data_IF_700117336294
#
_entry.id   IF_700117336294
#
_cell.length_a   1.000
_cell.length_b   1.000
_cell.length_c   1.000
_cell.angle_alpha   90.00
_cell.angle_beta   90.00
_cell.angle_gamma   90.00
#
_symmetry.space_group_name_H-M   'P 1'
#
loop_
_entity.id
_entity.type
_entity.pdbx_description
1 polymer ?
#
# COMPACT_ATOMS: atom_id res chain seq x y z
N UNK A 1 -30.31 -27.95 7.88
CA UNK A 1 -30.02 -26.46 8.65
C UNK A 1 -29.09 -26.04 7.36
N UNK A 2 -29.63 -25.42 6.89
CA UNK A 2 -28.92 -24.45 5.42
C UNK A 2 -28.18 -23.58 6.35
N UNK A 3 -27.17 -23.26 6.26
CA UNK A 3 -26.22 -22.17 6.42
C UNK A 3 -26.31 -21.25 5.31
N UNK A 4 -26.40 -20.21 5.50
CA UNK A 4 -26.65 -18.93 4.19
C UNK A 4 -25.52 -18.79 3.63
N UNK A 5 -25.34 -18.70 2.29
CA UNK A 5 -24.44 -17.72 1.54
C UNK A 5 -24.24 -16.91 1.80
N UNK A 6 -23.45 -16.09 2.69
CA UNK A 6 -23.30 -14.78 2.73
C UNK A 6 -22.21 -14.93 1.19
N UNK A 7 -23.38 -13.63 0.76
CA UNK A 7 -22.48 -13.30 -0.60
C UNK A 7 -21.26 -12.30 0.02
N UNK A 8 -20.35 -12.76 -0.43
CA UNK A 8 -19.20 -12.95 -0.14
C UNK A 8 -18.20 -11.66 -1.24
N UNK A 9 -17.95 -10.32 -0.37
CA UNK A 9 -17.37 -9.46 -0.59
C UNK A 9 -15.57 -10.45 -1.23
N UNK A 10 -15.85 -9.90 -2.69
CA UNK A 10 -14.50 -10.66 -3.16
C UNK A 10 -13.49 -9.64 -2.73
N UNK A 11 -12.16 -10.43 -2.34
CA UNK A 11 -11.27 -9.83 -1.85
C UNK A 11 -10.06 -10.48 -2.17
N UNK A 12 -8.90 -9.83 -2.72
CA UNK A 12 -7.55 -10.14 -3.40
C UNK A 12 -6.33 -9.93 -2.20
N UNK A 13 -5.69 -10.67 -1.73
CA UNK A 13 -4.73 -10.42 -0.83
C UNK A 13 -3.21 -10.66 -1.41
N UNK A 14 -2.20 -9.85 -1.03
CA UNK A 14 -1.15 -9.76 -1.78
C UNK A 14 -0.19 -9.51 -0.07
N UNK A 15 0.87 -10.53 0.25
CA UNK A 15 1.77 -10.73 1.77
C UNK A 15 2.83 -10.32 0.65
N UNK A 16 3.57 -9.19 1.22
CA UNK A 16 4.92 -8.91 0.30
C UNK A 16 6.32 -8.72 0.88
N UNK A 17 7.46 -8.30 1.17
CA UNK A 17 8.21 -8.10 1.87
C UNK A 17 9.08 -6.80 1.29
N UNK A 18 9.01 -5.84 2.28
CA UNK A 18 9.90 -4.48 1.97
C UNK A 18 11.08 -5.09 1.40
N UNK A 19 11.58 -4.20 0.52
CA UNK A 19 13.13 -4.37 0.20
C UNK A 19 14.15 -3.35 1.00
N UNK A 20 15.16 -3.12 0.56
CA UNK A 20 16.33 -2.26 1.06
C UNK A 20 15.74 -0.62 1.03
N UNK A 21 15.78 0.02 1.32
CA UNK A 21 16.66 0.34 2.67
C UNK A 21 15.81 -0.01 4.10
N UNK A 22 14.62 -0.42 3.39
CA UNK A 22 13.31 -0.37 4.87
C UNK A 22 13.49 -2.51 5.12
N UNK A 23 14.59 -2.64 5.02
CA UNK A 23 14.74 -4.59 5.00
C UNK A 23 13.89 -4.68 6.54
N UNK A 24 13.19 -5.71 6.18
CA UNK A 24 12.20 -6.38 7.25
C UNK A 24 11.07 -6.05 7.32
N UNK A 25 10.60 -5.30 7.14
CA UNK A 25 8.86 -4.52 6.64
C UNK A 25 8.33 -5.87 6.11
N UNK A 26 7.09 -5.88 6.19
CA UNK A 26 6.17 -6.79 5.74
C UNK A 26 4.83 -6.02 5.67
N UNK A 27 4.33 -6.00 4.44
CA UNK A 27 3.22 -5.84 4.16
C UNK A 27 2.03 -6.71 3.67
N UNK A 28 0.90 -6.48 3.90
CA UNK A 28 -0.77 -7.01 3.70
C UNK A 28 -0.93 -6.20 2.90
N UNK A 29 -1.40 -6.35 1.16
CA UNK A 29 -2.11 -5.29 0.57
C UNK A 29 -3.23 -6.27 0.23
N UNK A 30 -4.76 -5.91 0.52
CA UNK A 30 -6.35 -6.17 0.68
C UNK A 30 -7.08 -5.31 -0.10
N UNK A 31 -6.97 -5.50 -1.89
CA UNK A 31 -8.33 -4.97 -2.25
C UNK A 31 -9.45 -5.85 -2.77
N UNK A 32 -10.51 -4.99 -2.18
CA UNK A 32 -11.83 -5.58 -2.12
C UNK A 32 -12.82 -4.71 -3.11
N UNK A 33 -14.11 -4.79 -3.34
CA UNK A 33 -15.03 -4.16 -4.59
C UNK A 33 -16.05 -4.33 -3.01
N UNK A 34 -17.03 -2.89 -3.34
CA UNK A 34 -18.18 -3.11 -2.80
C UNK A 34 -19.29 -3.46 -3.68
N UNK A 35 -20.17 -3.70 -3.09
CA UNK A 35 -21.45 -4.13 -3.88
C UNK A 35 -21.43 -3.20 -5.04
N UNK A 36 -21.20 -1.96 -5.68
CA UNK A 36 -21.51 -1.23 -6.18
C UNK A 36 -20.51 -1.06 -7.00
N UNK A 37 -19.50 -1.78 -7.12
CA UNK A 37 -18.42 -2.04 -7.75
C UNK A 37 -16.93 -0.69 -7.91
N UNK A 38 -17.18 -0.15 -6.37
CA UNK A 38 -16.24 0.70 -5.79
C UNK A 38 -14.98 -0.06 -5.34
N UNK A 39 -13.68 0.46 -6.01
CA UNK A 39 -12.56 -0.58 -5.13
C UNK A 39 -12.34 0.18 -3.74
N UNK A 40 -11.88 -0.50 -2.65
CA UNK A 40 -11.21 0.07 -2.04
C UNK A 40 -9.97 -0.86 -1.68
N UNK A 41 -8.49 -0.38 -1.47
CA UNK A 41 -7.27 -1.06 -1.15
C UNK A 41 -6.93 -0.44 0.51
N UNK A 42 -6.21 -1.25 0.87
CA UNK A 42 -5.70 -1.58 2.53
C UNK A 42 -4.18 -1.80 2.48
N UNK A 43 -3.40 -1.15 3.19
CA UNK A 43 -2.24 -1.66 3.34
C UNK A 43 -2.04 -2.10 4.70
N UNK A 44 -1.73 -2.67 5.07
CA UNK A 44 -1.48 -3.13 6.51
C UNK A 44 0.53 -3.29 6.49
N UNK A 45 1.26 -2.54 7.51
CA UNK A 45 2.50 -3.00 7.36
C UNK A 45 2.79 -3.02 8.96
N UNK A 46 4.02 -3.85 9.16
CA UNK A 46 4.44 -5.05 9.97
C UNK A 46 6.25 -4.76 10.22
N UNK A 47 6.70 -4.48 11.36
CA UNK A 47 7.90 -4.45 11.54
C UNK A 47 8.58 -3.33 10.64
N UNK A 48 8.00 -2.52 10.13
CA UNK A 48 8.62 -1.89 9.04
C UNK A 48 9.62 -0.66 9.96
N UNK A 49 10.76 -0.71 9.67
CA UNK A 49 11.58 0.47 10.54
C UNK A 49 10.84 1.89 10.30
N UNK A 50 11.10 2.94 11.60
CA UNK A 50 11.08 3.87 11.28
C UNK A 50 11.79 4.70 10.45
N UNK A 51 11.43 5.86 9.45
CA UNK A 51 11.88 6.36 8.68
C UNK A 51 13.20 6.76 9.03
N UNK A 52 13.44 7.32 10.32
CA UNK A 52 14.47 8.35 11.01
C UNK A 52 15.91 7.07 11.45
N UNK A 53 15.24 5.73 11.38
CA UNK A 53 16.18 4.81 11.82
C UNK A 53 16.54 4.47 10.34
N UNK A 54 16.31 4.61 8.91
CA UNK A 54 17.49 4.76 7.56
C UNK A 54 17.92 5.83 7.84
N UNK A 55 17.38 6.91 7.62
CA UNK A 55 18.75 8.00 7.83
C UNK A 55 17.45 9.26 8.67
N UNK A 56 18.56 9.59 9.13
CA UNK A 56 17.81 10.91 9.84
C UNK A 56 16.97 12.03 8.97
N UNK A 57 17.19 12.11 8.17
CA UNK A 57 16.44 13.09 6.96
C UNK A 57 14.98 12.36 6.76
N UNK A 58 14.93 11.52 6.75
CA UNK A 58 13.75 10.71 6.18
C UNK A 58 12.75 10.95 7.11
N UNK A 59 11.15 10.88 6.34
CA UNK A 59 10.48 11.54 7.33
C UNK A 59 9.35 10.85 7.38
N UNK A 60 8.93 10.24 6.12
CA UNK A 60 7.72 9.33 5.40
C UNK A 60 7.44 8.24 4.56
N UNK A 61 6.77 7.18 5.03
CA UNK A 61 6.79 6.60 3.65
C UNK A 61 5.34 7.19 3.11
N UNK A 62 5.63 6.69 1.89
CA UNK A 62 4.26 7.49 1.03
C UNK A 62 3.87 6.34 0.00
N UNK A 63 2.44 5.76 -0.43
CA UNK A 63 2.38 4.90 -0.89
C UNK A 63 1.92 5.46 -2.08
N UNK A 64 2.07 5.00 -3.14
CA UNK A 64 1.69 5.37 -4.98
C UNK A 64 1.35 4.16 -5.64
N UNK A 65 0.42 4.54 -6.78
CA UNK A 65 0.00 3.83 -7.92
C UNK A 65 0.19 4.45 -9.29
N UNK A 66 0.58 3.45 -10.05
CA UNK A 66 0.71 3.75 -11.16
C UNK A 66 0.23 2.72 -12.06
N UNK A 67 -0.81 3.04 -13.11
CA UNK A 67 -1.37 2.38 -14.05
C UNK A 67 -0.69 1.89 -15.40
N UNK A 68 -0.47 1.04 -15.96
CA UNK A 68 0.42 0.51 -17.06
C UNK A 68 0.57 2.01 -18.15
N UNK A 69 2.01 2.06 -17.58
CA UNK A 69 2.86 3.44 -18.53
C UNK A 69 1.92 5.03 -18.48
N UNK A 70 1.24 4.86 -17.32
CA UNK A 70 1.15 6.42 -16.43
C UNK A 70 2.23 6.42 -15.54
N UNK A 71 2.37 8.02 -15.03
CA UNK A 71 3.21 8.64 -14.37
C UNK A 71 2.21 8.58 -13.05
N UNK A 72 3.46 8.36 -11.48
CA UNK A 72 2.97 7.49 -10.30
C UNK A 72 1.86 8.59 -9.82
N UNK A 73 0.28 8.41 -9.51
CA UNK A 73 -0.17 9.40 -8.22
C UNK A 73 0.22 8.75 -7.18
N UNK A 74 -0.05 9.83 -6.01
CA UNK A 74 -0.53 10.08 -4.75
C UNK A 74 -1.62 8.99 -3.99
N UNK A 75 -1.22 7.87 -3.54
CA UNK A 75 -2.21 7.51 -2.85
C UNK A 75 -2.65 7.92 -1.56
N UNK A 76 -1.42 7.92 -0.85
CA UNK A 76 -1.63 8.46 0.34
C UNK A 76 0.06 8.28 1.30
N UNK A 77 -0.32 9.05 2.52
CA UNK A 77 0.63 9.06 3.12
C UNK A 77 0.54 8.13 4.23
N UNK A 78 1.35 6.82 4.66
CA UNK A 78 1.16 6.02 5.69
C UNK A 78 1.26 6.48 6.91
N UNK A 79 0.13 6.44 7.53
CA UNK A 79 0.00 6.31 9.26
C UNK A 79 0.53 5.42 9.91
N UNK A 80 1.79 5.78 9.92
CA UNK A 80 3.21 5.11 10.98
C UNK A 80 3.25 5.25 12.06
N UNK A 81 3.15 4.25 13.03
CA UNK A 81 3.04 4.49 14.06
C UNK A 81 4.69 3.58 14.61
N UNK A 82 5.15 4.52 15.15
CA UNK A 82 7.14 4.35 15.38
C UNK A 82 7.57 3.19 16.43
N UNK A 83 6.45 3.36 17.52
CA UNK A 83 6.75 2.28 18.67
C UNK A 83 6.25 1.15 18.32
N UNK A 84 5.07 0.82 17.42
CA UNK A 84 4.65 -0.70 17.19
C UNK A 84 5.39 -1.02 16.18
N UNK A 85 6.19 -0.18 15.27
CA UNK A 85 7.26 -0.23 13.80
C UNK A 85 5.67 -0.86 12.74
N UNK A 86 4.17 -0.07 13.04
CA UNK A 86 3.55 -0.72 12.05
C UNK A 86 2.84 0.29 11.19
N UNK A 87 2.38 0.52 9.81
CA UNK A 87 1.69 1.59 9.61
C UNK A 87 0.66 1.05 8.94
N UNK A 88 -0.25 2.17 8.47
CA UNK A 88 -1.60 1.42 7.60
C UNK A 88 -2.02 2.57 6.46
N UNK A 89 -2.57 2.56 5.63
CA UNK A 89 -3.70 3.57 4.85
C UNK A 89 -4.58 2.54 4.23
N UNK A 90 -5.21 3.11 3.94
CA UNK A 90 -6.73 2.85 3.05
C UNK A 90 -7.55 3.88 2.12
N UNK A 91 -7.64 3.46 1.22
CA UNK A 91 -7.45 4.28 -0.15
C UNK A 91 -8.50 3.26 -1.08
N UNK A 92 -8.80 4.14 -1.78
CA UNK A 92 -10.22 3.76 -3.50
C UNK A 92 -9.20 3.83 -4.76
N UNK A 93 -9.52 2.61 -5.42
CA UNK A 93 -8.58 2.11 -6.96
C UNK A 93 -9.85 2.06 -7.67
N UNK A 94 -9.60 2.40 -8.87
CA UNK A 94 -10.52 2.34 -9.98
C UNK A 94 -9.96 1.46 -11.03
N UNK A 95 -8.81 1.18 -11.16
CA UNK A 95 -8.21 0.23 -11.97
C UNK A 95 -7.59 -0.98 -11.98
N UNK A 96 -8.13 -2.32 -13.05
CA UNK A 96 -8.70 -3.46 -12.90
C UNK A 96 -6.78 -4.19 -12.37
N UNK A 97 -5.94 -2.91 -12.71
CA UNK A 97 -4.39 -3.29 -12.37
C UNK A 97 -3.72 -2.12 -11.77
N UNK A 98 -2.96 -2.25 -11.32
CA UNK A 98 -1.93 -0.98 -10.83
C UNK A 98 -0.72 -1.76 -10.11
N UNK A 99 0.29 -1.04 -10.70
CA UNK A 99 1.85 -1.40 -9.98
C UNK A 99 1.62 -0.36 -8.58
N UNK A 100 1.75 -1.00 -7.37
CA UNK A 100 2.00 0.12 -6.01
C UNK A 100 3.08 0.11 -5.79
N UNK A 101 3.75 1.35 -5.71
CA UNK A 101 4.98 1.73 -5.15
C UNK A 101 4.90 2.39 -3.47
N UNK A 102 6.09 2.35 -2.72
CA UNK A 102 6.47 2.64 -1.77
C UNK A 102 8.03 3.29 -1.25
N UNK A 103 7.97 4.47 -1.18
CA UNK A 103 9.17 5.23 -1.11
C UNK A 103 9.21 5.70 0.26
N UNK A 104 10.38 6.18 0.46
CA UNK A 104 11.07 6.99 1.62
C UNK A 104 10.99 8.30 1.09
N UNK A 105 10.10 9.11 2.07
CA UNK A 105 10.78 10.55 1.74
C UNK A 105 10.41 11.49 2.59
N UNK A 106 11.94 12.53 2.33
CA UNK A 106 12.13 13.20 3.28
C UNK A 106 11.07 14.87 3.64
N UNK A 107 10.29 14.81 2.73
CA UNK A 107 9.12 15.27 2.40
C UNK A 107 7.69 14.65 1.74
N UNK A 108 7.08 14.64 3.07
CA UNK A 108 5.49 13.59 2.22
C UNK A 108 4.46 14.34 1.18
N UNK A 109 5.14 15.35 1.23
CA UNK A 109 4.37 16.56 0.00
C UNK A 109 4.52 16.31 -1.11
N UNK A 110 5.89 15.76 -1.41
CA UNK A 110 6.41 15.75 -2.68
C UNK A 110 5.08 15.18 -4.03
N UNK A 111 5.14 16.05 -5.33
CA UNK A 111 4.56 15.71 -6.36
C UNK A 111 4.40 14.26 -7.06
N UNK A 112 4.99 13.78 -7.04
CA UNK A 112 5.95 12.51 -7.28
C UNK A 112 7.20 11.63 -6.44
N UNK A 113 7.15 10.41 -6.60
CA UNK A 113 8.06 9.82 -6.22
C UNK A 113 9.63 10.36 -6.27
N UNK A 114 10.01 10.55 -5.36
CA UNK A 114 11.96 11.12 -5.25
C UNK A 114 12.43 10.16 -4.86
N UNK A 115 12.10 10.00 -3.31
CA UNK A 115 13.04 9.02 -2.35
C UNK A 115 13.15 7.42 -2.38
N UNK A 116 13.85 6.40 -1.82
CA UNK A 116 14.09 5.45 -1.64
C UNK A 116 12.43 4.40 -2.29
N UNK A 117 12.96 3.88 -3.38
CA UNK A 117 12.00 2.71 -3.55
C UNK A 117 11.95 1.63 -2.38
N UNK A 118 10.96 1.00 -1.34
CA UNK A 118 11.30 0.18 -0.66
C UNK A 118 9.88 -1.27 -0.80
N UNK A 119 9.08 -0.85 -1.69
CA UNK A 119 8.13 -1.78 -2.03
C UNK A 119 7.86 -1.43 -3.86
N UNK A 120 7.76 -2.16 -4.60
CA UNK A 120 7.10 -2.37 -6.01
C UNK A 120 6.29 -3.44 -5.98
N UNK A 121 5.18 -3.67 -5.87
CA UNK A 121 3.82 -4.27 -5.92
C UNK A 121 3.18 -4.90 -7.54
N UNK A 122 2.88 -5.31 -8.68
CA UNK A 122 1.59 -5.48 -9.00
C UNK A 122 0.48 -5.53 -9.01
N UNK A 123 -1.00 -5.14 -8.44
CA UNK A 123 -2.24 -5.79 -7.81
C UNK A 123 -2.91 -5.73 -8.78
N UNK A 124 -4.01 -6.81 -8.59
CA UNK A 124 -5.13 -7.14 -9.80
C UNK A 124 -6.38 -6.88 -9.02
N UNK A 125 -7.15 -6.10 -9.36
CA UNK A 125 -8.36 -6.25 -8.67
C UNK A 125 -9.01 -7.67 -8.91
N UNK A 126 -9.93 -7.81 -7.60
CA UNK A 126 -10.54 -8.68 -7.28
C UNK A 126 -12.03 -8.70 -8.87
N UNK A 127 -11.98 -10.15 -9.45
CA UNK A 127 -12.94 -9.86 -10.44
C UNK A 127 -14.29 -9.74 -9.66
N UNK A 128 -15.20 -9.02 -10.38
CA UNK A 128 -16.33 -8.30 -10.46
C UNK A 128 -17.11 -10.08 -10.13
#
# INVERSE_FOLDING_TARGET
MTLPFASGCKKQKYDVETTSPANAGQVQIVLSLDKTGNGKITFAFEHLPPPQRVDDSLKAYVVWGTADGKDPYKIGVLNYNAKKRSGTLEATFADDRLTVLVTLEEDPSVPAPVGARVLEQVVVAPKK
#
